data_IF_025393435216
#
_entry.id   IF_025393435216
#
_cell.length_a   1.000
_cell.length_b   1.000
_cell.length_c   1.000
_cell.angle_alpha   90.00
_cell.angle_beta   90.00
_cell.angle_gamma   90.00
#
_symmetry.space_group_name_H-M   'P 1'
#
loop_
_entity.id
_entity.type
_entity.pdbx_description
1 polymer ?
#
# COMPACT_ATOMS: atom_id res chain seq x y z
N UNK A 1 7.36 4.83 11.54
CA UNK A 1 8.72 5.37 11.32
C UNK A 1 8.38 6.80 10.39
N UNK A 2 7.34 7.16 10.51
CA UNK A 2 6.94 8.82 10.31
C UNK A 2 7.90 9.91 10.63
N UNK A 3 8.03 10.18 11.55
CA UNK A 3 9.93 11.11 12.15
C UNK A 3 10.33 10.62 11.22
N UNK A 4 11.69 9.50 11.17
CA UNK A 4 12.66 9.68 10.48
C UNK A 4 12.63 10.39 8.72
N UNK A 5 11.29 9.67 8.22
CA UNK A 5 11.35 10.49 6.61
C UNK A 5 11.20 11.97 6.72
N UNK A 6 10.56 12.57 7.73
CA UNK A 6 9.94 13.69 7.77
C UNK A 6 11.06 14.98 7.99
N UNK A 7 11.79 14.51 8.92
CA UNK A 7 12.79 15.82 9.93
C UNK A 7 14.29 15.22 9.60
N UNK A 8 14.73 13.78 9.20
CA UNK A 8 16.13 13.25 9.35
C UNK A 8 16.62 13.64 7.75
N UNK A 9 18.01 13.61 7.82
CA UNK A 9 18.20 13.79 6.19
C UNK A 9 19.60 12.24 6.36
N UNK A 10 20.07 11.74 7.04
CA UNK A 10 20.50 10.64 6.99
C UNK A 10 19.99 9.68 8.31
N UNK A 11 20.04 8.34 7.95
CA UNK A 11 20.03 7.41 9.18
C UNK A 11 20.77 6.21 9.02
N UNK A 12 20.89 5.83 10.22
CA UNK A 12 21.71 4.14 10.33
C UNK A 12 20.94 3.41 10.85
N UNK A 13 20.82 1.82 10.70
CA UNK A 13 20.07 1.29 10.86
C UNK A 13 21.04 -0.09 11.62
N UNK A 14 20.63 -0.19 12.93
CA UNK A 14 21.48 -1.70 13.92
C UNK A 14 20.82 -2.29 13.83
N UNK A 15 21.97 -3.56 13.97
CA UNK A 15 21.78 -4.53 14.78
C UNK A 15 22.11 -5.24 16.00
N UNK A 16 22.27 -5.94 17.12
CA UNK A 16 23.03 -6.52 17.82
C UNK A 16 24.52 -4.93 18.04
N UNK A 17 23.66 -3.95 18.26
CA UNK A 17 25.24 -3.18 18.92
C UNK A 17 25.88 -3.26 17.67
N UNK A 18 25.46 -2.95 16.36
CA UNK A 18 26.40 -2.93 14.83
C UNK A 18 25.82 -1.71 13.81
N UNK A 19 26.13 -1.15 13.24
CA UNK A 19 25.56 -0.42 12.09
C UNK A 19 25.35 -1.01 11.40
N UNK A 20 24.74 -1.44 10.78
CA UNK A 20 24.19 -2.56 9.53
C UNK A 20 24.11 -1.80 8.04
N UNK A 21 23.54 -0.87 7.76
CA UNK A 21 23.08 0.19 7.16
C UNK A 21 23.27 1.39 7.15
N UNK A 22 23.66 2.55 6.39
CA UNK A 22 23.85 3.59 6.63
C UNK A 22 23.89 4.73 5.16
N UNK A 23 23.35 5.65 4.89
CA UNK A 23 23.23 6.58 4.56
C UNK A 23 22.12 7.80 4.14
N UNK A 24 21.86 8.43 2.99
CA UNK A 24 21.07 8.87 2.94
C UNK A 24 18.49 8.62 3.16
N UNK A 25 18.36 9.02 4.09
CA UNK A 25 16.99 8.25 4.59
C UNK A 25 16.06 8.05 3.60
N UNK A 26 16.25 8.84 1.97
CA UNK A 26 15.68 8.32 1.11
C UNK A 26 16.55 7.35 0.05
N UNK A 27 17.71 6.58 0.63
CA UNK A 27 18.43 5.86 -0.56
C UNK A 27 18.48 4.72 0.52
N UNK A 28 18.57 4.33 1.94
CA UNK A 28 17.90 3.57 2.94
C UNK A 28 16.82 3.07 2.25
N UNK A 29 15.93 3.85 2.73
CA UNK A 29 14.65 3.42 2.59
C UNK A 29 13.94 3.36 1.58
N UNK A 30 14.40 3.96 0.27
CA UNK A 30 13.47 3.36 -1.08
C UNK A 30 14.44 2.00 -1.74
N UNK A 31 15.62 1.91 -1.15
CA UNK A 31 16.14 0.86 -1.65
C UNK A 31 17.41 0.13 -0.51
N UNK A 32 16.39 -0.72 0.50
CA UNK A 32 17.12 -1.37 2.05
C UNK A 32 17.58 -2.63 1.18
N UNK A 33 18.85 -2.72 1.53
CA UNK A 33 20.05 -3.55 1.42
C UNK A 33 20.14 -5.01 1.97
N UNK A 34 19.67 -4.44 3.80
CA UNK A 34 19.73 -5.32 4.87
C UNK A 34 18.17 -5.94 4.96
N UNK A 35 18.19 -7.32 5.41
CA UNK A 35 16.70 -7.82 5.81
C UNK A 35 16.49 -7.12 6.88
N UNK A 36 16.76 -6.99 7.84
CA UNK A 36 16.31 -5.49 9.42
C UNK A 36 15.35 -4.52 8.77
N UNK A 37 16.51 -4.02 7.46
CA UNK A 37 15.66 -2.36 7.14
C UNK A 37 14.99 -3.04 6.31
N UNK A 38 14.99 -4.14 5.70
CA UNK A 38 13.36 -4.25 4.46
C UNK A 38 12.32 -4.75 5.45
N UNK A 39 12.29 -5.12 6.10
CA UNK A 39 10.94 -5.91 7.58
C UNK A 39 10.95 -4.53 7.82
N UNK A 40 11.69 -3.20 8.90
CA UNK A 40 10.96 -1.93 8.92
C UNK A 40 10.54 -1.01 8.21
N UNK A 41 10.60 -0.81 6.88
CA UNK A 41 10.67 -0.44 6.06
C UNK A 41 9.00 -1.22 5.60
N UNK A 42 8.61 -2.27 5.58
CA UNK A 42 7.56 -3.15 5.62
C UNK A 42 6.37 -2.34 6.58
N UNK A 43 7.13 -2.71 7.90
CA UNK A 43 6.37 -2.66 8.69
C UNK A 43 5.91 -1.25 9.12
N UNK A 44 6.46 -0.04 9.02
CA UNK A 44 6.28 1.24 8.67
C UNK A 44 5.07 1.57 7.91
N UNK A 45 5.06 0.58 6.69
CA UNK A 45 3.50 0.94 5.58
C UNK A 45 2.49 0.11 6.08
N UNK A 46 2.80 -0.59 6.64
CA UNK A 46 1.58 -0.94 7.54
C UNK A 46 0.98 -0.44 8.95
N UNK A 47 1.69 0.02 9.16
CA UNK A 47 1.21 0.93 11.01
C UNK A 47 0.23 2.38 10.58
N UNK A 48 0.27 2.97 9.68
CA UNK A 48 -0.51 3.56 9.13
C UNK A 48 -2.00 3.28 8.55
N UNK A 49 -1.34 1.98 7.96
CA UNK A 49 -3.07 1.79 7.57
C UNK A 49 -3.74 0.92 8.61
N UNK A 50 -3.19 0.23 9.76
CA UNK A 50 -4.15 -0.53 10.12
C UNK A 50 -4.70 0.80 11.26
N UNK A 51 -4.20 1.66 11.44
CA UNK A 51 -4.68 3.14 12.46
C UNK A 51 -5.75 3.40 11.62
N UNK A 52 -5.51 3.96 10.21
CA UNK A 52 -6.97 4.37 9.37
C UNK A 52 -7.87 3.84 9.68
N UNK A 53 -7.56 2.43 9.44
CA UNK A 53 -8.88 1.44 9.52
C UNK A 53 -9.79 1.27 10.48
N UNK A 54 -8.62 1.03 12.14
CA UNK A 54 -9.29 1.17 13.38
C UNK A 54 -10.27 2.36 13.34
N UNK A 55 -10.45 3.90 13.17
CA UNK A 55 -10.93 4.70 13.09
C UNK A 55 -12.45 4.67 12.25
N UNK A 56 -12.26 3.07 11.31
CA UNK A 56 -13.49 3.63 10.93
C UNK A 56 -14.60 2.37 11.09
N UNK A 57 -15.83 2.89 11.53
CA UNK A 57 -16.78 2.10 12.61
C UNK A 57 -16.80 0.43 11.61
N UNK A 58 -17.34 -0.58 12.17
CA UNK A 58 -17.28 -1.58 11.81
C UNK A 58 -18.53 -1.79 10.00
N UNK A 59 -17.63 -2.08 9.38
CA UNK A 59 -18.01 -2.57 7.96
C UNK A 59 -19.29 -3.09 8.44
N UNK A 60 -20.31 -2.52 7.56
CA UNK A 60 -21.79 -3.22 7.40
C UNK A 60 -21.44 -4.56 6.91
N UNK A 61 -22.24 -5.68 7.11
CA UNK A 61 -22.24 -6.88 6.25
C UNK A 61 -22.32 -6.58 4.63
N UNK A 62 -21.24 -7.02 4.11
CA UNK A 62 -20.64 -6.94 2.68
C UNK A 62 -20.22 -6.23 2.20
N UNK A 63 -19.37 -5.29 3.22
CA UNK A 63 -18.54 -4.20 2.83
C UNK A 63 -17.32 -4.21 3.02
N UNK A 64 -16.38 -4.07 2.18
CA UNK A 64 -14.75 -4.21 2.02
C UNK A 64 -14.03 -2.98 2.45
N UNK A 65 -12.94 -3.05 3.38
CA UNK A 65 -11.92 -1.81 2.57
C UNK A 65 -10.92 -3.40 2.08
N UNK A 66 -10.01 -2.89 1.17
CA UNK A 66 -9.00 -3.44 0.11
C UNK A 66 -8.14 -2.70 -0.49
N UNK A 67 -6.76 -3.52 -0.38
CA UNK A 67 -5.44 -2.90 -0.43
C UNK A 67 -4.75 -2.87 -2.10
N UNK A 68 -5.23 -2.15 -3.29
CA UNK A 68 -4.80 -2.63 -4.36
C UNK A 68 -3.17 -2.30 -4.78
N UNK A 69 -2.58 -3.09 -4.90
CA UNK A 69 -1.12 -2.76 -5.19
C UNK A 69 -0.70 -2.71 -6.68
N UNK A 70 -0.08 -2.04 -7.02
CA UNK A 70 0.38 -1.64 -8.52
C UNK A 70 1.92 -1.86 -8.45
N UNK A 71 2.55 -2.88 -9.32
CA UNK A 71 3.63 -3.30 -9.63
C UNK A 71 3.97 -3.27 -10.91
N UNK A 72 3.83 -2.33 -11.65
CA UNK A 72 4.50 -2.10 -13.27
C UNK A 72 3.69 -2.42 -14.20
N UNK A 73 4.50 -1.82 -16.15
CA UNK A 73 3.74 -1.88 -16.99
C UNK A 73 2.27 -1.91 -17.56
N UNK A 74 1.59 -1.39 -16.25
CA UNK A 74 0.23 -1.09 -16.77
C UNK A 74 -0.28 0.43 -16.00
N UNK A 75 -0.10 1.21 -17.06
CA UNK A 75 0.03 2.94 -16.45
C UNK A 75 -1.25 4.03 -16.73
N UNK A 76 -1.91 3.26 -18.13
CA UNK A 76 -3.46 3.33 -18.15
C UNK A 76 -4.47 3.19 -18.55
N UNK A 77 -4.31 1.69 -17.69
CA UNK A 77 -5.99 0.42 -18.02
C UNK A 77 -6.48 1.53 -16.45
N UNK A 78 -8.12 1.78 -16.96
CA UNK A 78 -8.88 2.29 -15.71
C UNK A 78 -9.30 1.33 -14.98
N UNK A 79 -8.70 0.22 -14.05
CA UNK A 79 -8.64 -0.23 -13.34
C UNK A 79 -10.03 -0.33 -12.50
N UNK A 80 -9.75 0.76 -11.37
CA UNK A 80 -10.84 1.43 -10.71
C UNK A 80 -12.25 1.18 -11.29
N UNK A 81 -12.74 1.86 -12.73
CA UNK A 81 -13.72 2.29 -13.22
C UNK A 81 -14.20 0.91 -13.66
N UNK A 82 -13.13 0.04 -14.26
CA UNK A 82 -13.36 -1.27 -15.07
C UNK A 82 -14.36 -2.04 -13.70
N UNK A 83 -13.52 -2.16 -12.75
CA UNK A 83 -13.76 -3.25 -11.84
C UNK A 83 -15.27 -2.55 -11.06
N UNK A 84 -15.76 -0.97 -11.13
CA UNK A 84 -16.87 -0.83 -10.46
C UNK A 84 -17.97 -0.95 -11.68
N UNK A 85 -17.56 -0.81 -12.90
CA UNK A 85 -18.28 -1.17 -14.17
C UNK A 85 -18.91 -2.68 -14.29
N UNK A 86 -18.03 -3.63 -13.98
CA UNK A 86 -18.05 -5.01 -14.54
C UNK A 86 -18.74 -5.83 -13.24
N UNK A 87 -18.44 -5.36 -11.78
CA UNK A 87 -19.36 -5.80 -11.10
C UNK A 87 -20.43 -5.22 -10.18
N UNK A 88 -20.77 -3.71 -11.08
CA UNK A 88 -22.00 -2.69 -10.71
C UNK A 88 -21.53 -1.99 -8.80
N UNK A 89 -20.56 -2.00 -8.36
CA UNK A 89 -20.23 -1.80 -7.37
C UNK A 89 -19.75 -0.01 -6.82
N UNK A 90 -19.57 0.42 -5.85
CA UNK A 90 -19.00 1.66 -5.62
C UNK A 90 -17.98 1.22 -5.09
N UNK A 91 -16.99 2.33 -5.44
CA UNK A 91 -16.08 2.39 -4.49
C UNK A 91 -15.12 3.83 -3.98
N UNK A 92 -14.96 3.68 -2.89
CA UNK A 92 -14.57 4.87 -2.36
C UNK A 92 -13.02 5.05 -2.15
N UNK A 93 -12.14 5.56 -3.21
CA UNK A 93 -10.29 6.33 -2.48
C UNK A 93 -10.24 6.31 -1.12
N UNK A 94 -9.84 6.01 -0.22
CA UNK A 94 -9.70 6.21 0.97
C UNK A 94 -8.15 6.86 0.84
N UNK A 95 -7.04 6.22 0.56
CA UNK A 95 -5.86 6.63 0.51
C UNK A 95 -5.47 5.90 -1.12
N UNK A 96 -4.52 6.85 -1.32
CA UNK A 96 -3.86 7.01 -2.77
C UNK A 96 -2.37 6.94 -2.84
N UNK A 97 -1.50 6.10 -2.87
CA UNK A 97 0.12 6.05 -2.63
C UNK A 97 0.81 5.50 -4.65
N UNK A 98 0.50 6.46 -5.86
CA UNK A 98 1.13 6.03 -6.82
C UNK A 98 2.46 7.00 -7.51
N UNK A 99 3.15 5.97 -7.52
CA UNK A 99 4.42 6.92 -8.15
C UNK A 99 4.50 6.31 -9.73
N UNK A 100 4.82 7.19 -10.46
CA UNK A 100 4.64 6.50 -12.12
C UNK A 100 6.22 6.83 -12.13
N UNK A 101 6.89 5.35 -12.51
CA UNK A 101 7.74 5.22 -13.00
C UNK A 101 8.72 4.89 -14.30
N UNK A 102 9.71 4.63 -14.97
CA UNK A 102 9.89 4.79 -16.48
C UNK A 102 9.55 2.98 -16.58
N UNK A 103 9.42 2.23 -15.54
CA UNK A 103 9.05 0.53 -16.11
C UNK A 103 7.51 0.72 -15.63
N UNK A 104 6.44 2.14 -15.44
CA UNK A 104 5.35 1.75 -15.40
C UNK A 104 4.73 2.49 -13.87
N UNK A 105 3.86 2.28 -13.17
CA UNK A 105 3.00 2.04 -12.45
C UNK A 105 3.51 1.77 -11.01
N UNK A 106 3.74 2.34 -9.76
CA UNK A 106 4.22 1.14 -8.85
C UNK A 106 3.67 1.93 -7.38
N UNK A 107 2.73 1.38 -7.11
CA UNK A 107 2.16 1.93 -5.34
C UNK A 107 0.78 1.35 -4.94
N UNK A 108 0.19 1.75 -4.15
CA UNK A 108 -1.27 1.20 -3.83
C UNK A 108 -2.07 1.92 -3.76
N UNK A 109 -3.47 1.67 -4.03
CA UNK A 109 -4.71 2.51 -3.38
C UNK A 109 -5.55 1.63 -2.29
N UNK A 110 -6.07 2.39 -1.59
CA UNK A 110 -6.94 1.48 -0.69
C UNK A 110 -8.38 2.32 -0.55
N UNK A 111 -9.18 1.16 -0.99
CA UNK A 111 -10.72 1.45 -1.68
C UNK A 111 -11.11 0.82 -0.39
N UNK A 112 -12.55 1.71 -0.42
CA UNK A 112 -13.23 1.11 0.70
C UNK A 112 -14.29 0.85 -0.41
N UNK A 113 -15.18 -0.41 -0.19
CA UNK A 113 -16.35 -1.13 -1.02
C UNK A 113 -17.60 -1.12 -0.43
N UNK A 114 -18.86 -0.40 -0.23
CA UNK A 114 -19.64 -0.62 1.03
C UNK A 114 -20.48 -1.66 0.46
N UNK A 115 -20.86 -2.14 -0.33
CA UNK A 115 -21.69 -3.28 -0.98
C UNK A 115 -20.77 -4.04 -2.03
N UNK A 116 -20.07 -5.34 -1.87
CA UNK A 116 -19.99 -6.60 -2.85
C UNK A 116 -20.46 -7.40 -2.35
N UNK A 117 -21.31 -8.63 -2.95
CA UNK A 117 -21.60 -9.98 -2.65
C UNK A 117 -20.40 -10.55 -2.88
N UNK A 118 -20.17 -11.53 -1.67
CA UNK A 118 -18.96 -12.16 -1.47
C UNK A 118 -18.82 -13.38 -2.64
N UNK A 119 -19.33 -13.62 -3.53
CA UNK A 119 -19.37 -14.19 -4.70
C UNK A 119 -18.70 -13.76 -5.61
N UNK A 120 -18.86 -12.73 -5.90
CA UNK A 120 -18.02 -11.22 -6.95
C UNK A 120 -16.81 -10.62 -6.45
N UNK A 121 -17.53 -10.48 -4.76
CA UNK A 121 -15.56 -10.49 -4.38
C UNK A 121 -14.65 -11.57 -4.53
N UNK A 122 -15.02 -12.99 -4.50
CA UNK A 122 -13.95 -13.60 -4.97
C UNK A 122 -13.27 -13.96 -6.34
N UNK A 123 -14.59 -13.63 -7.47
CA UNK A 123 -14.23 -12.87 -8.54
C UNK A 123 -13.21 -11.78 -8.53
N UNK A 124 -13.54 -10.79 -8.20
CA UNK A 124 -12.68 -9.78 -7.84
C UNK A 124 -11.38 -10.05 -7.37
N UNK A 125 -11.32 -11.18 -6.65
CA UNK A 125 -9.76 -11.13 -5.86
C UNK A 125 -8.94 -11.75 -6.95
N UNK A 126 -9.70 -12.89 -7.71
CA UNK A 126 -9.35 -13.34 -8.47
C UNK A 126 -8.70 -12.81 -9.74
N UNK A 127 -8.68 -11.51 -9.89
CA UNK A 127 -8.86 -10.65 -11.64
C UNK A 127 -7.50 -9.55 -11.02
N UNK A 128 -7.42 -9.31 -10.23
CA UNK A 128 -6.35 -8.53 -9.40
C UNK A 128 -5.11 -9.10 -8.49
N UNK A 129 -5.19 -10.42 -8.64
CA UNK A 129 -3.89 -11.24 -8.56
C UNK A 129 -3.44 -11.76 -9.76
#
# INVERSE_FOLDING_TARGET
MHVIRRICDEVAVMESGKVIEQGPVTQVFENPQHTVTKRFVKDDLNDDFETSLTELEPLEKDAYIVRLVFAGSTTTEPIVSSLSTAYDIKINILEANIKNTKNGTVGFLVLHIPYISSVDFGKFEKRVN
#
